data_IF_998498743808
#
_entry.id   IF_998498743808
#
_cell.length_a   1.000
_cell.length_b   1.000
_cell.length_c   1.000
_cell.angle_alpha   90.00
_cell.angle_beta   90.00
_cell.angle_gamma   90.00
#
_symmetry.space_group_name_H-M   'P 1'
#
loop_
_entity.id
_entity.type
_entity.pdbx_description
1 polymer ?
#
# COMPACT_ATOMS: atom_id res chain seq x y z
N UNK A 1 -64.25 42.55 -21.43
CA UNK A 1 -66.12 42.53 -20.95
C UNK A 1 -65.98 40.82 -21.95
N UNK A 2 -66.58 39.70 -20.54
CA UNK A 2 -67.62 40.22 -19.52
C UNK A 2 -67.21 39.20 -18.52
N UNK A 3 -67.38 39.45 -17.30
CA UNK A 3 -67.71 38.96 -15.60
C UNK A 3 -68.93 38.17 -15.38
N UNK A 4 -68.83 37.18 -15.31
CA UNK A 4 -69.96 36.57 -14.70
C UNK A 4 -70.08 35.67 -13.41
N UNK A 5 -70.00 36.60 -12.05
CA UNK A 5 -70.17 35.24 -11.14
C UNK A 5 -70.82 34.65 -11.05
N UNK A 6 -70.98 33.36 -10.21
CA UNK A 6 -72.34 33.10 -9.59
C UNK A 6 -71.76 32.04 -8.52
N UNK A 7 -71.92 32.06 -6.94
CA UNK A 7 -71.93 31.64 -6.34
C UNK A 7 -72.91 30.45 -5.58
N UNK A 8 -72.24 29.21 -5.35
CA UNK A 8 -73.26 28.53 -4.61
C UNK A 8 -72.18 27.48 -3.77
N UNK A 9 -72.40 27.68 -2.90
CA UNK A 9 -73.16 27.26 -1.60
C UNK A 9 -72.31 25.44 -1.12
N UNK A 10 -71.37 25.67 0.44
CA UNK A 10 -71.35 24.86 0.88
C UNK A 10 -72.25 23.58 1.72
N UNK A 11 -72.10 22.62 1.26
CA UNK A 11 -71.78 21.56 2.40
C UNK A 11 -70.83 20.45 3.22
N UNK A 12 -70.86 20.39 4.12
CA UNK A 12 -70.38 20.19 5.15
C UNK A 12 -70.01 18.10 4.78
N UNK A 13 -68.82 17.74 4.55
CA UNK A 13 -68.47 16.41 4.96
C UNK A 13 -66.82 15.92 5.65
N UNK A 14 -66.94 16.67 7.02
CA UNK A 14 -65.91 16.02 8.18
C UNK A 14 -65.05 14.45 7.68
N UNK A 15 -64.09 14.07 7.09
CA UNK A 15 -63.31 12.81 7.12
C UNK A 15 -61.67 13.02 7.22
N UNK A 16 -62.38 12.96 8.93
CA UNK A 16 -60.55 12.67 9.61
C UNK A 16 -59.25 11.68 8.72
N UNK A 17 -58.85 12.18 7.81
CA UNK A 17 -57.97 11.30 7.33
C UNK A 17 -56.34 11.03 8.45
N UNK A 18 -57.41 10.18 9.14
CA UNK A 18 -55.97 9.41 10.33
C UNK A 18 -54.89 9.54 9.24
N UNK A 19 -53.57 10.52 8.74
CA UNK A 19 -52.31 10.62 8.53
C UNK A 19 -51.66 9.71 9.42
N UNK A 20 -51.58 8.06 9.13
CA UNK A 20 -50.86 7.40 9.68
C UNK A 20 -49.00 7.88 9.49
N UNK A 21 -48.72 8.33 10.25
CA UNK A 21 -46.95 8.62 10.13
C UNK A 21 -46.38 7.57 10.34
N UNK A 22 -45.83 7.05 9.51
CA UNK A 22 -44.91 6.16 9.13
C UNK A 22 -43.87 6.75 9.91
N UNK A 23 -43.94 6.40 11.11
CA UNK A 23 -42.44 6.86 11.90
C UNK A 23 -41.31 5.76 11.29
N UNK A 24 -40.09 6.52 10.55
CA UNK A 24 -39.13 5.71 10.17
C UNK A 24 -38.33 4.88 11.17
N UNK A 25 -38.44 3.53 11.37
CA UNK A 25 -37.97 2.90 12.20
C UNK A 25 -36.39 2.62 11.81
N UNK A 26 -35.64 3.84 11.53
CA UNK A 26 -34.26 3.53 11.71
C UNK A 26 -33.99 4.46 13.22
N UNK A 27 -33.33 3.00 14.12
CA UNK A 27 -32.76 3.37 15.00
C UNK A 27 -31.23 4.68 15.04
N UNK A 28 -31.33 5.42 15.08
CA UNK A 28 -29.98 6.59 14.79
C UNK A 28 -29.05 5.80 15.24
N UNK A 29 -28.10 4.90 14.16
CA UNK A 29 -26.72 4.29 14.25
C UNK A 29 -26.07 6.16 14.46
N UNK A 30 -25.06 5.93 15.33
CA UNK A 30 -24.81 6.97 16.39
C UNK A 30 -23.53 7.58 15.27
N UNK A 31 -23.08 8.95 15.28
CA UNK A 31 -22.26 9.17 14.10
C UNK A 31 -20.92 8.94 14.14
N UNK A 32 -20.65 8.33 15.55
CA UNK A 32 -19.50 7.86 16.05
C UNK A 32 -19.41 6.16 15.30
N UNK A 33 -20.50 5.63 15.32
CA UNK A 33 -20.38 4.17 14.57
C UNK A 33 -20.17 4.10 12.69
N UNK A 34 -20.56 5.43 12.25
CA UNK A 34 -20.07 5.83 10.57
C UNK A 34 -18.61 5.92 10.81
N UNK A 35 -18.30 6.79 11.36
CA UNK A 35 -16.59 7.09 11.70
C UNK A 35 -15.83 5.95 11.66
N UNK A 36 -16.08 5.36 12.74
CA UNK A 36 -15.29 4.02 12.81
C UNK A 36 -15.10 3.30 11.75
N UNK A 37 -16.57 3.13 10.52
CA UNK A 37 -16.51 2.03 9.69
C UNK A 37 -16.19 2.63 8.38
N UNK A 38 -15.55 4.17 8.69
CA UNK A 38 -14.79 4.74 7.37
C UNK A 38 -13.36 4.30 7.74
N UNK A 39 -13.21 4.61 9.14
CA UNK A 39 -11.46 4.69 9.18
C UNK A 39 -10.94 2.62 8.91
N UNK A 40 -12.31 2.06 9.44
CA UNK A 40 -11.80 0.23 9.21
C UNK A 40 -11.62 0.47 7.82
N UNK A 41 -12.38 0.98 6.63
CA UNK A 41 -12.13 0.94 5.05
C UNK A 41 -10.62 1.48 5.20
N UNK A 42 -10.61 2.46 5.69
CA UNK A 42 -9.34 2.98 5.36
C UNK A 42 -8.10 2.48 5.02
N UNK A 43 -7.68 1.69 6.29
CA UNK A 43 -6.67 0.86 7.06
C UNK A 43 -6.47 -0.55 6.24
N UNK A 44 -8.06 -0.86 6.17
CA UNK A 44 -7.86 -2.51 5.16
C UNK A 44 -7.39 -1.64 3.55
N UNK A 45 -7.39 -0.84 2.94
CA UNK A 45 -7.17 -0.49 1.64
C UNK A 45 -5.66 0.20 1.82
N UNK A 46 -5.42 0.95 3.13
CA UNK A 46 -3.75 1.09 3.04
C UNK A 46 -3.15 -0.10 3.26
N UNK A 47 -3.82 -1.50 3.94
CA UNK A 47 -2.54 -2.88 4.08
C UNK A 47 -2.83 -3.15 2.85
N UNK A 48 -4.00 -3.07 1.72
CA UNK A 48 -4.18 -3.89 0.63
C UNK A 48 -3.13 -2.95 -0.47
N UNK A 49 -2.73 -1.40 -0.24
CA UNK A 49 -1.73 -0.97 -1.07
C UNK A 49 -0.09 -0.94 -0.59
N UNK A 50 0.15 -1.31 0.90
CA UNK A 50 1.22 -1.99 1.41
C UNK A 50 1.50 -3.11 0.95
N UNK A 51 0.60 -3.96 0.92
CA UNK A 51 1.02 -5.41 0.06
C UNK A 51 1.24 -5.77 -1.37
N UNK A 52 0.93 -4.76 -1.98
CA UNK A 52 0.93 -4.46 -3.16
C UNK A 52 2.51 -3.76 -3.23
N UNK A 53 3.01 -2.80 -2.91
CA UNK A 53 4.18 -2.26 -2.78
C UNK A 53 5.04 -3.34 -2.23
N UNK A 54 5.12 -3.83 -1.20
CA UNK A 54 6.00 -4.83 -1.16
C UNK A 54 6.17 -6.01 -1.81
N UNK A 55 5.02 -6.61 -2.61
CA UNK A 55 5.56 -7.30 -4.06
C UNK A 55 6.37 -6.55 -5.03
N UNK A 56 5.71 -5.21 -5.29
CA UNK A 56 6.52 -4.56 -6.31
C UNK A 56 8.24 -4.73 -6.02
N UNK A 57 8.37 -4.15 -4.72
CA UNK A 57 10.20 -3.86 -4.17
C UNK A 57 10.43 -5.38 -4.39
N UNK A 58 10.05 -6.40 -3.68
CA UNK A 58 10.57 -7.97 -3.78
C UNK A 58 10.92 -8.32 -5.23
N UNK A 59 9.83 -7.95 -6.29
CA UNK A 59 10.47 -8.03 -7.61
C UNK A 59 12.16 -7.40 -7.92
N UNK A 60 11.88 -5.70 -7.75
CA UNK A 60 13.05 -5.14 -7.90
C UNK A 60 14.51 -5.78 -7.12
N UNK A 61 14.05 -6.27 -6.41
CA UNK A 61 15.55 -7.00 -5.37
C UNK A 61 15.18 -8.14 -5.67
N UNK A 62 14.86 -8.77 -6.84
CA UNK A 62 15.29 -10.14 -7.28
C UNK A 62 15.70 -9.87 -8.58
N UNK A 63 15.30 -9.00 -9.19
CA UNK A 63 15.91 -8.05 -10.36
C UNK A 63 17.33 -7.38 -10.07
N UNK A 64 17.85 -6.75 -9.33
CA UNK A 64 18.65 -5.78 -8.53
C UNK A 64 19.88 -7.34 -8.42
N UNK A 65 19.50 -8.42 -7.40
CA UNK A 65 20.13 -9.53 -7.49
C UNK A 65 20.79 -10.62 -8.56
N UNK A 66 20.10 -9.90 -9.31
CA UNK A 66 20.14 -11.01 -10.75
C UNK A 66 21.37 -10.29 -11.33
N UNK A 67 21.16 -8.77 -11.62
CA UNK A 67 22.45 -7.61 -12.32
C UNK A 67 23.70 -8.03 -11.69
N UNK A 68 23.55 -7.48 -9.91
CA UNK A 68 24.79 -7.60 -9.24
C UNK A 68 25.56 -8.92 -9.41
N UNK A 69 24.57 -10.60 -10.19
CA UNK A 69 25.28 -11.25 -10.04
C UNK A 69 25.74 -11.63 -11.43
N UNK A 70 25.26 -10.95 -12.33
CA UNK A 70 25.51 -10.59 -13.54
C UNK A 70 26.94 -9.89 -13.49
N UNK A 71 27.29 -8.76 -13.13
CA UNK A 71 28.56 -8.32 -12.82
C UNK A 71 29.78 -8.79 -12.25
N UNK A 72 29.39 -9.93 -11.03
CA UNK A 72 29.98 -10.79 -10.43
C UNK A 72 30.82 -11.66 -11.38
N UNK A 73 30.05 -11.85 -12.21
CA UNK A 73 30.69 -12.78 -13.45
C UNK A 73 31.52 -12.22 -14.42
N UNK A 74 31.13 -10.82 -15.19
CA UNK A 74 31.40 -10.16 -15.33
C UNK A 74 33.25 -9.70 -15.38
N UNK A 75 33.39 -9.39 -13.56
CA UNK A 75 34.78 -9.37 -12.89
C UNK A 75 35.16 -10.19 -13.11
N UNK A 76 34.56 -11.20 -13.13
CA UNK A 76 35.89 -12.76 -12.83
C UNK A 76 35.88 -13.07 -14.44
N UNK A 77 35.18 -12.91 -15.67
CA UNK A 77 35.95 -13.15 -16.45
C UNK A 77 37.16 -11.77 -17.05
N UNK A 78 36.90 -10.58 -16.67
CA UNK A 78 38.05 -9.91 -16.85
C UNK A 78 39.41 -10.00 -16.14
N UNK A 79 38.88 -10.37 -14.93
CA UNK A 79 40.08 -11.14 -14.01
C UNK A 79 41.02 -12.11 -14.28
N UNK A 80 40.23 -12.99 -15.15
CA UNK A 80 40.72 -14.21 -15.64
C UNK A 80 41.22 -13.58 -16.98
N UNK A 81 41.05 -12.90 -17.79
CA UNK A 81 41.81 -11.93 -19.09
C UNK A 81 42.87 -11.54 -18.69
N UNK A 82 42.75 -10.20 -17.86
CA UNK A 82 44.13 -9.72 -16.93
C UNK A 82 45.39 -10.78 -16.58
N UNK A 83 44.84 -11.92 -15.84
CA UNK A 83 45.60 -12.89 -15.64
C UNK A 83 46.56 -13.55 -16.71
N UNK A 84 45.48 -13.67 -17.76
CA UNK A 84 45.74 -13.93 -19.23
C UNK A 84 46.87 -13.27 -19.91
N UNK A 85 46.27 -12.20 -20.50
CA UNK A 85 47.48 -11.38 -20.40
C UNK A 85 48.65 -10.81 -19.90
N UNK A 86 49.07 -11.26 -18.77
CA UNK A 86 50.35 -10.59 -18.12
C UNK A 86 50.87 -12.40 -18.23
N UNK A 87 50.30 -13.30 -18.23
CA UNK A 87 51.49 -14.43 -18.13
C UNK A 87 52.04 -14.19 -20.08
N UNK A 88 51.42 -13.85 -20.88
CA UNK A 88 51.24 -13.73 -22.34
C UNK A 88 52.82 -12.27 -22.30
N UNK A 89 52.02 -11.28 -21.82
CA UNK A 89 53.43 -10.80 -21.55
C UNK A 89 54.69 -10.62 -21.08
N UNK A 90 54.61 -11.64 -19.82
CA UNK A 90 55.99 -12.02 -19.39
C UNK A 90 56.93 -12.72 -20.30
N UNK A 91 55.80 -14.04 -21.44
CA UNK A 91 56.40 -14.93 -22.25
C UNK A 91 57.21 -13.72 -23.30
N UNK A 92 56.44 -12.67 -23.52
CA UNK A 92 57.02 -12.34 -24.75
C UNK A 92 57.66 -11.12 -24.67
N UNK A 93 58.02 -10.70 -23.23
CA UNK A 93 59.32 -9.84 -22.69
C UNK A 93 60.20 -10.65 -23.05
N UNK A 94 60.36 -12.12 -21.96
CA UNK A 94 61.36 -12.94 -22.23
C UNK A 94 61.86 -13.39 -23.75
N UNK A 95 60.81 -13.37 -24.52
CA UNK A 95 61.10 -13.71 -25.98
C UNK A 95 61.94 -12.93 -26.80
N UNK A 96 61.18 -11.42 -26.22
CA UNK A 96 61.98 -9.70 -26.68
C UNK A 96 60.86 -9.56 -28.26
N UNK A 97 60.07 -10.07 -27.91
CA UNK A 97 58.95 -9.54 -29.06
C UNK A 97 57.96 -8.47 -28.27
N UNK A 98 58.85 -7.33 -28.64
CA UNK A 98 58.63 -5.92 -28.24
C UNK A 98 57.18 -5.47 -28.36
N UNK A 99 56.28 -5.91 -29.42
CA UNK A 99 55.75 -5.31 -30.09
C UNK A 99 54.15 -6.21 -29.32
N UNK A 100 54.16 -7.01 -29.46
CA UNK A 100 53.31 -8.61 -28.70
C UNK A 100 52.93 -7.71 -27.33
N UNK A 101 54.22 -7.91 -26.44
CA UNK A 101 54.27 -7.21 -25.63
C UNK A 101 53.89 -5.51 -25.30
N UNK A 102 53.62 -4.88 -25.77
CA UNK A 102 52.99 -3.61 -25.89
C UNK A 102 51.74 -4.11 -26.13
N UNK A 103 51.02 -4.65 -26.83
CA UNK A 103 49.45 -5.22 -27.56
C UNK A 103 49.02 -5.69 -25.48
N UNK A 104 50.08 -6.95 -25.19
CA UNK A 104 49.32 -7.32 -24.05
C UNK A 104 49.10 -6.15 -22.85
N UNK A 105 50.21 -5.16 -22.81
CA UNK A 105 49.40 -3.52 -22.03
C UNK A 105 48.63 -3.06 -22.20
N UNK A 106 48.11 -3.32 -23.62
CA UNK A 106 46.90 -2.33 -23.92
C UNK A 106 45.80 -3.00 -23.18
N UNK A 107 45.39 -4.40 -23.80
CA UNK A 107 44.34 -4.79 -23.48
C UNK A 107 44.31 -5.09 -22.14
N UNK A 108 45.72 -5.18 -21.08
CA UNK A 108 45.64 -5.34 -19.32
C UNK A 108 44.79 -4.11 -19.27
N UNK A 109 45.11 -2.82 -19.55
CA UNK A 109 44.58 -1.66 -19.45
C UNK A 109 43.32 -1.06 -19.52
N UNK A 110 42.67 -1.83 -21.13
CA UNK A 110 41.40 -2.26 -21.17
C UNK A 110 40.68 -2.89 -20.19
N UNK A 111 40.80 -4.03 -20.06
CA UNK A 111 40.42 -4.69 -19.00
C UNK A 111 40.10 -4.46 -17.45
N UNK A 112 41.80 -3.20 -17.23
CA UNK A 112 41.88 -2.49 -15.87
C UNK A 112 40.21 -1.56 -15.55
N UNK A 113 39.86 -0.87 -16.86
CA UNK A 113 39.41 0.38 -16.79
C UNK A 113 38.01 -0.34 -16.92
N UNK A 114 37.56 -1.61 -17.51
CA UNK A 114 36.29 -2.16 -17.79
C UNK A 114 35.91 -2.89 -16.08
N UNK A 115 36.99 -3.54 -15.50
CA UNK A 115 36.80 -3.94 -14.31
C UNK A 115 36.68 -2.85 -13.41
N UNK A 116 37.03 -1.73 -13.26
CA UNK A 116 37.16 -0.18 -12.59
C UNK A 116 35.52 0.23 -12.98
N UNK A 117 34.69 0.47 -14.36
CA UNK A 117 33.49 0.40 -14.14
C UNK A 117 32.32 -0.63 -13.84
N UNK A 118 32.74 -2.24 -13.65
CA UNK A 118 32.06 -3.08 -13.44
C UNK A 118 32.18 -2.57 -11.78
N UNK A 119 33.02 -2.67 -11.27
CA UNK A 119 32.98 -1.93 -9.24
C UNK A 119 31.90 -1.18 -9.45
N UNK A 120 31.83 -0.06 -9.96
CA UNK A 120 31.29 1.40 -9.89
C UNK A 120 29.83 0.72 -9.99
N UNK A 121 29.40 0.12 -10.83
CA UNK A 121 28.03 -0.50 -11.33
C UNK A 121 27.73 -1.47 -9.85
N UNK A 122 28.17 -2.66 -9.29
CA UNK A 122 27.86 -3.30 -8.45
C UNK A 122 28.07 -2.87 -6.92
N UNK A 123 28.53 -1.54 -7.05
CA UNK A 123 28.20 -0.27 -5.63
C UNK A 123 27.09 0.73 -5.73
N UNK A 124 26.39 1.00 -7.43
CA UNK A 124 24.96 1.06 -7.52
C UNK A 124 24.13 0.33 -6.82
N UNK A 125 24.58 -1.00 -7.85
CA UNK A 125 23.52 -2.17 -7.49
C UNK A 125 22.86 -1.97 -5.60
N UNK A 126 24.07 -2.54 -5.22
CA UNK A 126 24.40 -2.27 -3.59
C UNK A 126 23.55 -1.68 -3.07
N UNK A 127 23.72 -0.20 -3.59
CA UNK A 127 22.84 0.55 -2.69
C UNK A 127 21.23 0.64 -3.00
N UNK A 128 20.84 0.23 -4.21
CA UNK A 128 19.53 0.42 -4.91
C UNK A 128 19.04 -0.79 -3.94
N UNK A 129 19.63 -2.23 -3.74
CA UNK A 129 19.13 -3.15 -2.79
C UNK A 129 19.03 -2.54 -1.54
N UNK A 130 19.58 -1.78 -0.91
CA UNK A 130 19.28 -1.08 0.09
C UNK A 130 18.45 -0.37 0.30
N UNK A 131 18.27 0.71 -0.73
CA UNK A 131 16.59 1.57 -0.67
C UNK A 131 15.58 0.50 -0.78
N UNK A 132 15.76 -0.45 -1.64
CA UNK A 132 14.24 -1.57 -1.52
C UNK A 132 13.82 -2.09 -0.25
N UNK A 133 15.40 -2.68 0.32
CA UNK A 133 15.16 -3.21 2.17
C UNK A 133 14.53 -2.42 2.73
N UNK A 134 14.92 -1.26 2.81
CA UNK A 134 14.08 0.07 3.72
C UNK A 134 12.78 -0.06 3.77
N UNK A 135 12.47 -0.30 1.83
CA UNK A 135 10.99 0.48 0.86
C UNK A 135 10.13 -0.62 1.96
N UNK A 136 10.87 -1.91 1.84
CA UNK A 136 9.33 -3.45 2.15
C UNK A 136 9.96 -3.10 3.92
N UNK A 137 11.12 -2.49 4.69
CA UNK A 137 10.49 -2.87 6.34
C UNK A 137 10.06 -1.34 6.07
N UNK A 138 9.46 -0.42 5.62
CA UNK A 138 8.43 0.65 5.36
C UNK A 138 7.13 0.16 5.73
N UNK A 139 6.89 -0.43 4.49
CA UNK A 139 5.54 -0.56 4.53
C UNK A 139 5.21 -1.97 5.17
N UNK A 140 6.25 -2.95 6.09
CA UNK A 140 5.60 -3.37 6.87
C UNK A 140 5.62 -3.40 8.15
N UNK A 141 6.20 -1.71 8.46
CA UNK A 141 6.03 -1.20 9.45
C UNK A 141 4.81 -0.11 9.64
N UNK A 142 3.74 -0.16 8.31
CA UNK A 142 2.82 0.67 8.25
C UNK A 142 1.65 -0.28 8.51
N UNK A 143 1.46 -1.36 7.54
CA UNK A 143 0.75 -2.44 7.85
C UNK A 143 0.75 -2.96 9.56
N UNK A 144 1.90 -2.52 10.51
CA UNK A 144 1.68 -3.12 11.50
C UNK A 144 1.09 -2.30 12.44
N UNK A 145 1.13 -0.43 12.02
CA UNK A 145 -0.19 0.36 12.38
C UNK A 145 -1.12 0.11 12.03
N UNK A 146 -1.58 -0.24 11.06
CA UNK A 146 -3.31 0.27 10.17
C UNK A 146 -3.69 -0.96 10.77
N UNK A 147 -3.36 -2.59 11.25
CA UNK A 147 -3.38 -3.25 12.13
C UNK A 147 -3.70 -3.28 13.36
N UNK A 148 -3.03 -2.51 13.78
CA UNK A 148 -3.32 -1.98 15.44
C UNK A 148 -4.93 -1.05 15.36
N UNK A 149 -4.56 0.14 14.34
CA UNK A 149 -5.75 0.84 14.27
C UNK A 149 -7.17 0.03 13.92
N UNK A 150 -6.80 -0.69 12.83
CA UNK A 150 -8.06 -1.58 12.55
C UNK A 150 -9.18 -2.40 13.75
N UNK A 151 -7.50 -2.96 15.03
CA UNK A 151 -7.96 -3.22 16.16
C UNK A 151 -8.92 -2.53 17.04
N UNK A 152 -8.15 -1.16 17.11
CA UNK A 152 -9.38 -0.30 17.63
C UNK A 152 -10.51 0.19 17.28
N UNK A 153 -10.33 0.67 16.26
CA UNK A 153 -11.55 0.92 15.55
C UNK A 153 -13.10 0.07 15.45
N UNK A 154 -12.42 -1.74 15.90
CA UNK A 154 -12.97 -2.70 15.78
C UNK A 154 -13.51 -3.17 17.24
N UNK A 155 -12.85 -2.24 18.47
CA UNK A 155 -13.07 -2.50 19.90
C UNK A 155 -14.33 -1.25 20.05
N UNK A 156 -13.97 -0.24 19.51
CA UNK A 156 -14.62 0.88 19.90
C UNK A 156 -15.96 0.46 18.61
N UNK A 157 -16.23 0.45 17.90
CA UNK A 157 -17.51 -0.39 17.03
C UNK A 157 -18.21 -1.42 18.00
N UNK A 158 -17.24 -2.33 18.90
CA UNK A 158 -18.05 -2.96 19.50
C UNK A 158 -18.57 -2.71 20.91
N UNK A 159 -18.20 -1.60 21.56
CA UNK A 159 -18.20 -0.70 22.18
C UNK A 159 -19.61 0.21 21.68
N UNK A 160 -19.90 0.46 21.11
CA UNK A 160 -21.05 1.73 20.83
C UNK A 160 -22.31 0.49 20.43
N UNK A 161 -22.13 -0.72 19.80
CA UNK A 161 -23.45 -1.66 19.68
C UNK A 161 -23.80 -2.21 20.46
N UNK A 162 -22.76 -2.34 21.93
CA UNK A 162 -23.33 -2.72 23.37
C UNK A 162 -23.96 -1.06 23.87
N UNK A 163 -23.63 0.06 23.81
CA UNK A 163 -24.14 1.08 24.61
C UNK A 163 -25.47 1.44 23.34
N UNK A 164 -25.97 1.42 21.88
CA UNK A 164 -27.07 1.44 21.47
C UNK A 164 -28.15 0.44 21.70
N UNK A 165 -27.52 -0.94 22.02
CA UNK A 165 -28.31 -2.22 22.58
C UNK A 165 -28.92 -1.86 23.99
N UNK A 166 -27.85 -1.01 25.10
CA UNK A 166 -28.30 -1.40 26.10
C UNK A 166 -29.61 0.15 25.93
N UNK A 167 -29.54 1.22 25.21
CA UNK A 167 -30.40 2.30 25.30
C UNK A 167 -31.93 1.70 24.45
N UNK A 168 -31.25 1.45 23.35
CA UNK A 168 -32.89 0.23 23.13
C UNK A 168 -33.62 -0.62 23.90
N UNK A 169 -32.79 -1.23 24.74
CA UNK A 169 -33.65 -2.06 25.75
C UNK A 169 -34.40 -1.41 26.71
N UNK A 170 -33.36 0.08 27.26
CA UNK A 170 -34.25 1.31 27.89
C UNK A 170 -34.97 1.76 27.04
N UNK A 171 -35.50 1.86 25.86
CA UNK A 171 -36.76 2.85 25.63
C UNK A 171 -37.64 1.67 25.25
N UNK A 172 -37.14 0.32 25.16
CA UNK A 172 -38.15 -0.93 25.25
C UNK A 172 -38.77 -0.98 26.85
N UNK A 173 -38.44 -0.99 27.49
CA UNK A 173 -38.93 -0.82 28.75
C UNK A 173 -39.57 0.06 29.30
N UNK A 174 -39.44 1.72 28.84
CA UNK A 174 -40.28 3.25 29.06
C UNK A 174 -41.74 2.67 28.46
N UNK A 175 -41.59 1.85 27.05
CA UNK A 175 -42.27 1.93 26.07
C UNK A 175 -43.94 0.62 26.90
N UNK A 176 -43.13 -0.32 27.29
CA UNK A 176 -43.79 -1.80 28.08
C UNK A 176 -44.30 -0.94 29.46
N UNK A 177 -43.67 0.00 30.14
CA UNK A 177 -44.44 0.51 31.17
C UNK A 177 -45.87 1.63 31.31
N UNK A 178 -45.48 2.33 30.27
CA UNK A 178 -46.38 2.99 29.39
C UNK A 178 -47.79 2.44 29.23
N UNK A 179 -47.44 1.71 28.74
CA UNK A 179 -48.97 0.56 28.66
C UNK A 179 -49.25 -0.37 29.46
N UNK A 180 -48.47 -0.20 29.98
CA UNK A 180 -49.21 -0.96 31.65
C UNK A 180 -49.81 -0.25 32.19
N UNK A 181 -50.07 1.02 32.12
CA UNK A 181 -50.47 2.21 33.28
C UNK A 181 -51.65 2.69 32.73
N UNK A 182 -52.20 2.40 31.25
CA UNK A 182 -53.13 2.52 30.86
C UNK A 182 -54.36 1.16 30.80
#
# INVERSE_FOLDING_TARGET
MRRTLTASAVLLSASLFSFGQTIPSQAPVSSATQADRKDLRHDRRDIRHDRRDIRSDRRDLNQDRRERNGDRREIRADKADVRQDRRELRQDIRNGDTAAAAKERADIRADRKDLKSDHHDLRSDRRDLRHDRRDVHTDRRDIRHDKRDLHHDRKDLRGDRREDRRDLREVRYDKRKAHSKK
#
